data_IF_157415320267
#
_entry.id   IF_157415320267
#
_cell.length_a   1.000
_cell.length_b   1.000
_cell.length_c   1.000
_cell.angle_alpha   90.00
_cell.angle_beta   90.00
_cell.angle_gamma   90.00
#
_symmetry.space_group_name_H-M   'P 1'
#
loop_
_entity.id
_entity.type
_entity.pdbx_description
1 polymer ?
#
# COMPACT_ATOMS: atom_id res chain seq x y z
N UNK A 1 -12.59 -20.10 3.78
CA UNK A 1 -12.60 -20.18 4.69
C UNK A 1 -11.55 -18.67 4.95
N UNK A 2 -12.42 -17.80 6.00
CA UNK A 2 -11.78 -16.94 6.15
C UNK A 2 -10.24 -17.35 7.04
N UNK A 3 -9.24 -17.33 6.73
CA UNK A 3 -8.35 -17.33 7.57
C UNK A 3 -8.30 -16.53 8.20
N UNK A 4 -8.59 -15.97 9.51
CA UNK A 4 -8.40 -14.67 10.45
C UNK A 4 -7.12 -14.81 10.82
N UNK A 5 -6.28 -14.20 10.16
CA UNK A 5 -4.95 -14.07 10.19
C UNK A 5 -5.07 -13.17 11.79
N UNK A 6 -4.34 -14.06 13.39
CA UNK A 6 -4.24 -13.23 14.26
C UNK A 6 -3.20 -12.17 14.11
N UNK A 7 -3.95 -10.96 14.86
CA UNK A 7 -3.45 -9.57 15.19
C UNK A 7 -2.62 -9.15 15.37
N UNK A 8 -1.68 -10.43 15.78
CA UNK A 8 -0.27 -10.21 16.59
C UNK A 8 0.77 -11.01 15.91
N UNK A 9 0.44 -11.52 14.98
CA UNK A 9 1.88 -13.17 14.33
C UNK A 9 1.96 -12.34 13.12
N UNK A 10 1.32 -12.06 12.40
CA UNK A 10 1.89 -11.05 10.76
C UNK A 10 2.60 -10.35 10.79
N UNK A 11 3.18 -9.75 9.66
CA UNK A 11 3.69 -8.38 9.33
C UNK A 11 2.05 -7.63 8.75
N UNK A 12 2.38 -6.76 9.93
CA UNK A 12 1.13 -5.52 9.45
C UNK A 12 1.34 -4.92 7.96
N UNK A 13 0.59 -5.02 6.77
CA UNK A 13 1.70 -4.40 5.87
C UNK A 13 1.43 -3.44 5.64
N UNK A 14 2.64 -2.74 5.34
CA UNK A 14 2.99 -1.32 5.81
C UNK A 14 3.07 -0.61 4.24
N UNK A 15 2.13 -0.01 4.00
CA UNK A 15 1.57 0.94 2.89
C UNK A 15 2.69 2.18 2.81
N UNK A 16 3.98 1.78 1.86
CA UNK A 16 5.10 2.77 1.72
C UNK A 16 4.44 3.95 0.68
N UNK A 17 4.77 5.26 0.53
CA UNK A 17 4.67 6.23 0.34
C UNK A 17 5.83 6.55 -0.65
N UNK A 18 6.48 6.38 -1.34
CA UNK A 18 7.31 6.89 -2.21
C UNK A 18 7.48 7.99 -2.80
N UNK A 19 7.45 9.07 -2.62
CA UNK A 19 7.51 10.44 -3.42
C UNK A 19 8.57 10.40 -4.18
N UNK A 20 9.93 10.12 -3.78
CA UNK A 20 10.71 10.29 -4.67
C UNK A 20 11.11 9.33 -6.25
N UNK A 21 10.10 8.41 -6.04
CA UNK A 21 10.38 7.59 -7.12
C UNK A 21 9.01 7.38 -7.80
N UNK A 22 7.38 8.47 -6.98
CA UNK A 22 6.18 8.36 -7.40
C UNK A 22 5.73 6.47 -7.63
N UNK A 23 5.92 6.27 -6.23
CA UNK A 23 5.69 4.69 -6.03
C UNK A 23 4.55 4.44 -4.83
N UNK A 24 3.77 3.54 -4.75
CA UNK A 24 3.31 3.15 -3.74
C UNK A 24 3.56 1.85 -3.62
N UNK A 25 3.98 1.56 -2.39
CA UNK A 25 4.28 -0.08 -2.68
C UNK A 25 3.95 -0.94 -1.14
N UNK A 26 3.70 -2.04 -0.75
CA UNK A 26 3.61 -3.09 0.43
C UNK A 26 4.34 -4.38 0.22
N UNK A 27 4.59 -5.10 0.82
CA UNK A 27 5.20 -6.48 0.89
C UNK A 27 4.90 -7.03 1.79
N UNK A 28 4.59 -8.50 1.53
CA UNK A 28 3.86 -9.57 2.30
C UNK A 28 4.86 -11.13 1.96
N UNK A 29 5.02 -11.70 2.82
CA UNK A 29 5.89 -13.07 2.56
C UNK A 29 6.90 -13.04 1.40
N UNK A 30 7.51 -11.63 1.72
CA UNK A 30 9.05 -11.76 0.88
C UNK A 30 8.17 -11.18 -0.76
N UNK A 31 6.92 -11.15 -0.85
CA UNK A 31 6.63 -10.37 -2.23
C UNK A 31 6.47 -9.26 -2.01
N UNK A 32 6.67 -8.29 -3.55
CA UNK A 32 6.37 -6.73 -3.20
C UNK A 32 5.45 -6.78 -4.17
N UNK A 33 4.41 -5.72 -3.33
CA UNK A 33 3.19 -4.85 -4.55
C UNK A 33 3.36 -3.58 -4.63
N UNK A 34 3.53 -3.09 -5.60
CA UNK A 34 3.59 -2.15 -6.19
C UNK A 34 2.60 -1.29 -7.18
N UNK A 35 2.73 0.26 -7.24
CA UNK A 35 1.53 0.93 -7.89
C UNK A 35 2.92 2.03 -8.28
N UNK A 36 2.53 3.08 -10.23
CA UNK A 36 3.03 3.66 -9.76
C UNK A 36 1.42 4.74 -9.27
N UNK A 37 2.21 6.07 -8.86
CA UNK A 37 1.00 6.70 -8.14
C UNK A 37 0.01 7.00 -9.10
N UNK A 38 0.60 7.51 -10.21
CA UNK A 38 -0.43 7.55 -11.72
C UNK A 38 -1.65 6.15 -11.76
N UNK A 39 -0.72 5.34 -12.03
CA UNK A 39 -1.76 3.70 -11.76
C UNK A 39 -2.18 3.69 -10.23
N UNK A 40 -2.11 3.80 -9.13
CA UNK A 40 -3.00 3.37 -8.12
C UNK A 40 -4.19 4.34 -8.38
N UNK A 41 -5.17 3.24 -8.44
CA UNK A 41 -6.69 3.44 -8.30
C UNK A 41 -6.61 2.79 -6.96
N UNK A 42 -8.18 3.66 -6.67
CA UNK A 42 -8.47 3.45 -4.94
C UNK A 42 -10.22 3.03 -5.36
N UNK A 43 -10.64 2.17 -4.82
CA UNK A 43 -12.26 1.66 -4.22
C UNK A 43 -12.69 1.62 -2.90
N UNK A 44 -13.69 2.00 -2.69
CA UNK A 44 -14.56 1.85 -1.56
C UNK A 44 -15.55 1.67 -1.09
N UNK A 45 -16.03 0.51 -1.72
CA UNK A 45 -16.72 -0.51 -1.35
C UNK A 45 -17.74 -0.17 -0.24
N UNK A 46 -18.84 0.11 0.33
CA UNK A 46 -19.41 -0.45 1.95
C UNK A 46 -18.11 0.51 2.92
N UNK A 47 -17.80 1.51 2.65
CA UNK A 47 -16.69 2.16 3.17
C UNK A 47 -15.38 1.77 3.91
N UNK A 48 -15.55 0.57 3.02
CA UNK A 48 -13.77 -0.27 3.34
C UNK A 48 -12.83 0.35 2.16
N UNK A 49 -12.30 0.99 2.34
CA UNK A 49 -11.19 1.48 1.52
C UNK A 49 -10.35 0.64 0.80
N UNK A 50 -9.79 0.45 -0.49
CA UNK A 50 -8.61 -0.60 -0.99
C UNK A 50 -8.08 0.53 -2.10
N UNK A 51 -6.74 -0.10 -2.19
CA UNK A 51 -5.67 0.42 -3.18
C UNK A 51 -5.16 -0.49 -3.73
N UNK A 52 -5.58 -0.40 -5.03
CA UNK A 52 -4.99 -1.64 -6.19
C UNK A 52 -3.62 -1.71 -6.41
N UNK A 53 -2.82 -2.16 -6.05
CA UNK A 53 -1.32 -2.81 -6.38
C UNK A 53 -1.30 -3.79 -7.09
N UNK A 54 0.03 -3.48 -7.73
CA UNK A 54 0.02 -5.05 -8.74
C UNK A 54 1.71 -5.66 -8.34
N UNK A 55 1.41 -6.96 -8.97
CA UNK A 55 3.11 -7.75 -8.03
C UNK A 55 3.31 -8.68 -9.45
N UNK A 56 4.62 -8.87 -10.14
CA UNK A 56 4.65 -9.91 -11.19
C UNK A 56 4.72 -10.82 -10.81
N UNK A 57 3.80 -12.12 -11.14
CA UNK A 57 4.09 -13.71 -11.08
C UNK A 57 4.83 -14.34 -11.79
N UNK A 58 5.99 -14.79 -11.28
CA UNK A 58 7.16 -15.20 -12.28
C UNK A 58 6.41 -16.58 -12.57
N UNK A 59 5.86 -17.45 -11.97
CA UNK A 59 5.71 -19.23 -12.21
C UNK A 59 4.50 -18.75 -13.12
N UNK A 60 3.60 -17.77 -13.26
CA UNK A 60 2.40 -17.86 -14.34
C UNK A 60 2.71 -16.90 -15.26
N UNK A 61 3.71 -15.94 -14.92
CA UNK A 61 4.25 -15.41 -16.00
C UNK A 61 3.77 -13.97 -16.27
N UNK A 62 2.74 -13.73 -15.50
CA UNK A 62 1.84 -12.60 -15.55
C UNK A 62 1.82 -11.07 -14.76
N UNK A 63 0.77 -10.46 -14.72
CA UNK A 63 0.75 -9.52 -13.95
C UNK A 63 -0.46 -9.88 -12.91
N UNK A 64 -0.18 -10.45 -11.52
CA UNK A 64 -1.30 -10.15 -10.13
C UNK A 64 -1.45 -8.45 -9.80
N UNK A 65 -3.66 -8.24 -9.31
CA UNK A 65 -3.32 -7.21 -9.18
C UNK A 65 -3.98 -7.63 -7.72
N UNK A 66 -3.69 -7.08 -6.62
CA UNK A 66 -3.96 -7.14 -4.97
C UNK A 66 -4.91 -5.97 -4.50
N UNK A 67 -5.88 -6.01 -4.15
CA UNK A 67 -6.47 -5.01 -3.17
C UNK A 67 -5.83 -4.27 -1.46
N UNK A 68 -5.01 -3.65 -1.79
CA UNK A 68 -4.41 -3.68 -0.07
C UNK A 68 -5.20 -2.80 0.86
N UNK A 69 -5.99 -2.96 1.68
CA UNK A 69 -6.95 -2.20 2.67
C UNK A 69 -6.39 -2.13 3.87
N UNK A 70 -6.19 -0.57 3.82
CA UNK A 70 -5.13 0.25 4.89
C UNK A 70 -6.02 0.16 5.81
N UNK A 71 -5.39 0.56 7.33
CA UNK A 71 -6.63 0.89 8.50
C UNK A 71 -6.09 2.25 8.71
N UNK A 72 -7.10 2.76 7.73
CA UNK A 72 -7.51 4.75 8.37
C UNK A 72 -8.29 4.54 9.72
N UNK A 73 -8.94 3.83 9.83
CA UNK A 73 -9.89 4.19 11.06
C UNK A 73 -8.85 3.71 12.32
N UNK A 74 -8.60 4.91 14.04
CA UNK A 74 -8.09 4.53 14.88
C UNK A 74 -8.82 3.98 16.33
N UNK A 75 -10.30 4.00 15.74
CA UNK A 75 -11.45 3.53 16.39
C UNK A 75 -12.24 2.08 16.45
N UNK A 76 -11.71 1.46 15.09
CA UNK A 76 -12.09 0.21 14.56
C UNK A 76 -10.93 -0.74 14.56
N UNK A 77 -11.17 -1.78 15.24
CA UNK A 77 -10.34 -3.67 15.51
C UNK A 77 -10.65 -4.37 14.12
N UNK A 78 -11.50 -3.94 13.49
CA UNK A 78 -12.00 -4.66 12.18
C UNK A 78 -11.52 -4.28 11.10
N UNK A 79 -10.65 -3.44 11.14
CA UNK A 79 -10.35 -2.97 9.56
C UNK A 79 -11.72 -1.46 8.81
N UNK A 80 -12.79 -1.33 9.35
CA UNK A 80 -13.40 -0.77 8.93
C UNK A 80 -13.64 0.75 9.39
N UNK A 81 -13.21 1.78 8.44
CA UNK A 81 -13.72 3.21 8.45
C UNK A 81 -14.65 3.27 7.93
N UNK A 82 -14.72 4.92 8.40
CA UNK A 82 -15.88 5.68 8.13
C UNK A 82 -15.84 6.22 7.08
N UNK A 83 -16.58 6.74 6.29
CA UNK A 83 -16.54 7.27 4.51
C UNK A 83 -15.06 8.56 4.70
N UNK A 84 -15.47 9.69 5.79
CA UNK A 84 -14.73 10.57 6.27
C UNK A 84 -13.68 10.16 6.69
N UNK A 85 -13.16 9.01 7.12
CA UNK A 85 -11.67 8.74 7.52
C UNK A 85 -10.78 8.21 6.28
N UNK A 86 -11.69 7.35 5.32
CA UNK A 86 -11.25 7.28 3.91
C UNK A 86 -11.13 8.57 2.96
N UNK A 87 -11.67 9.12 2.89
CA UNK A 87 -11.83 10.47 2.05
C UNK A 87 -10.31 11.56 2.70
N UNK A 88 -10.56 11.26 4.33
CA UNK A 88 -8.66 12.16 4.95
C UNK A 88 -7.61 11.32 4.62
N UNK A 89 -7.67 10.06 4.56
CA UNK A 89 -6.58 9.14 3.86
C UNK A 89 -6.48 9.30 2.63
N UNK A 90 -7.20 9.00 1.93
CA UNK A 90 -7.11 9.43 0.74
C UNK A 90 -6.29 10.86 0.28
N UNK A 91 -6.97 12.20 0.75
CA UNK A 91 -6.52 13.25 0.69
C UNK A 91 -5.16 13.74 1.59
N UNK A 92 -4.59 12.81 2.06
CA UNK A 92 -3.39 12.51 2.55
C UNK A 92 -2.45 12.05 2.23
N UNK A 93 -2.29 11.16 1.10
CA UNK A 93 -1.63 10.73 0.38
C UNK A 93 -1.91 11.68 -0.61
N UNK A 94 -2.86 12.04 -1.57
CA UNK A 94 -2.57 12.96 -2.24
C UNK A 94 -1.93 14.23 -2.16
N UNK A 95 -1.86 14.83 -0.68
CA UNK A 95 -1.18 16.49 -0.68
C UNK A 95 0.19 15.61 -0.42
N UNK A 96 0.28 14.75 -0.07
CA UNK A 96 1.90 13.97 0.28
C UNK A 96 2.87 13.75 -1.06
N UNK A 97 1.92 12.87 -1.82
CA UNK A 97 2.54 12.43 -3.24
C UNK A 97 2.64 14.44 -4.06
N UNK A 98 2.07 14.62 -4.44
CA UNK A 98 2.26 15.65 -5.04
C UNK A 98 3.05 16.82 -4.52
N UNK A 99 2.65 17.00 -2.70
CA UNK A 99 3.51 18.43 -2.44
C UNK A 99 4.07 18.20 -1.14
N UNK A 100 4.42 16.91 -1.07
CA UNK A 100 5.16 16.92 0.15
C UNK A 100 4.84 16.78 1.72
N UNK A 101 5.87 16.25 2.39
CA UNK A 101 4.90 16.74 3.91
C UNK A 101 4.72 17.97 5.20
N UNK A 102 5.68 19.11 4.39
CA UNK A 102 5.52 20.31 4.51
C UNK A 102 4.09 21.12 4.28
N UNK A 103 3.36 20.71 3.40
CA UNK A 103 1.69 21.23 3.25
C UNK A 103 0.98 20.69 3.79
N UNK A 104 1.35 19.51 4.63
CA UNK A 104 0.32 18.45 5.59
C UNK A 104 0.39 18.88 7.07
N UNK A 105 1.52 19.26 7.48
CA UNK A 105 2.47 19.32 8.60
C UNK A 105 3.75 19.84 8.74
N UNK A 106 3.53 20.67 10.04
CA UNK A 106 4.76 21.26 10.40
C UNK A 106 5.79 20.57 11.58
N UNK A 107 5.04 19.59 12.19
CA UNK A 107 5.73 18.74 13.18
C UNK A 107 5.78 17.69 12.46
N UNK A 108 7.25 16.59 13.20
CA UNK A 108 7.76 15.56 12.95
C UNK A 108 6.71 14.28 13.34
N UNK A 109 6.70 13.54 12.60
CA UNK A 109 5.55 12.39 13.03
C UNK A 109 5.95 11.58 14.40
N UNK A 110 5.57 11.22 15.50
CA UNK A 110 5.66 10.58 16.11
C UNK A 110 5.06 9.03 16.39
N UNK A 111 6.24 8.13 16.35
CA UNK A 111 6.17 6.57 16.47
C UNK A 111 5.50 5.99 17.75
N UNK A 112 3.88 6.17 18.05
CA UNK A 112 4.22 5.24 18.90
C UNK A 112 4.26 3.91 19.12
N UNK A 113 4.99 3.41 20.44
CA UNK A 113 5.74 1.86 20.28
C UNK A 113 4.84 1.15 20.07
N UNK A 114 4.65 -0.11 19.19
CA UNK A 114 3.67 -1.23 19.02
C UNK A 114 3.69 -1.96 20.25
N UNK A 115 2.94 -1.64 21.47
CA UNK A 115 3.18 -2.57 22.45
C UNK A 115 2.41 -3.68 22.04
N UNK A 116 3.10 -4.89 21.86
CA UNK A 116 2.50 -6.65 21.67
C UNK A 116 2.61 -6.78 20.17
N UNK A 117 3.80 -6.13 19.39
CA UNK A 117 3.76 -6.26 18.13
C UNK A 117 5.44 -7.26 18.23
N UNK A 118 5.56 -8.88 17.96
CA UNK A 118 6.28 -9.55 17.53
C UNK A 118 6.67 -9.96 15.95
N UNK A 119 5.89 -9.20 15.01
CA UNK A 119 6.03 -9.11 13.33
C UNK A 119 7.74 -8.41 12.90
N UNK A 120 8.37 -8.12 12.23
CA UNK A 120 9.48 -7.83 11.40
C UNK A 120 8.73 -6.76 10.37
N UNK A 121 9.15 -5.69 10.43
CA UNK A 121 8.15 -4.66 9.56
C UNK A 121 9.57 -4.59 8.29
N UNK A 122 10.51 -5.66 8.07
CA UNK A 122 11.95 -5.48 7.04
C UNK A 122 11.54 -5.56 5.33
N UNK A 123 11.55 -4.86 4.57
CA UNK A 123 11.36 -5.14 3.08
C UNK A 123 11.98 -6.29 2.57
N UNK A 124 11.79 -6.99 1.80
CA UNK A 124 12.60 -8.01 1.22
C UNK A 124 13.80 -7.19 0.78
N UNK A 125 14.62 -8.30 0.61
CA UNK A 125 15.98 -8.10 0.40
C UNK A 125 16.32 -7.80 -1.34
N UNK A 126 15.07 -8.12 -2.19
CA UNK A 126 14.89 -7.86 -3.54
C UNK A 126 14.31 -6.94 -3.88
N UNK A 127 13.99 -5.65 -2.99
CA UNK A 127 12.09 -4.81 -3.00
C UNK A 127 12.63 -4.36 -4.55
N UNK A 128 13.63 -3.82 -5.15
CA UNK A 128 13.74 -2.63 -6.01
C UNK A 128 14.05 -3.85 -7.44
N UNK A 129 14.25 -4.39 -7.55
CA UNK A 129 14.16 -6.05 -8.30
C UNK A 129 12.62 -6.22 -8.73
N UNK A 130 12.21 -6.74 -7.65
CA UNK A 130 11.09 -6.92 -7.82
C UNK A 130 9.98 -5.92 -8.11
N UNK A 131 10.11 -4.72 -8.01
CA UNK A 131 9.59 -3.24 -8.40
C UNK A 131 9.81 -2.97 -9.80
N UNK A 132 11.27 -3.06 -9.94
CA UNK A 132 11.29 -2.97 -11.44
C UNK A 132 10.95 -4.06 -12.33
N UNK A 133 10.67 -5.29 -11.89
CA UNK A 133 10.00 -6.19 -12.80
C UNK A 133 9.16 -6.28 -13.08
N UNK A 134 7.74 -5.80 -12.02
CA UNK A 134 6.77 -5.77 -11.84
C UNK A 134 6.15 -4.53 -12.99
N UNK A 135 7.13 -3.23 -12.29
CA UNK A 135 6.51 -1.75 -13.69
C UNK A 135 7.30 -2.28 -15.03
N UNK A 136 8.14 -2.92 -15.33
CA UNK A 136 8.14 -3.10 -16.60
C UNK A 136 7.34 -4.13 -17.59
N UNK A 137 6.65 -4.99 -16.78
CA UNK A 137 5.74 -5.58 -17.14
C UNK A 137 4.22 -4.93 -17.18
N UNK A 138 3.60 -3.93 -16.10
CA UNK A 138 3.12 -3.24 -16.37
C UNK A 138 3.00 -2.37 -17.54
N UNK A 139 3.83 -1.77 -17.73
CA UNK A 139 4.16 -1.07 -19.05
C UNK A 139 3.72 -1.69 -20.39
N UNK A 140 4.64 -2.98 -20.54
CA UNK A 140 3.67 -3.89 -21.67
C UNK A 140 2.34 -4.46 -21.56
N UNK A 141 1.93 -4.14 -20.83
CA UNK A 141 0.31 -4.74 -20.19
C UNK A 141 -0.67 -3.55 -20.89
N UNK A 142 0.15 -2.04 -20.40
CA UNK A 142 -0.53 -0.96 -20.85
C UNK A 142 -0.55 -1.00 -22.42
N UNK A 143 -2.13 -0.70 -22.73
CA UNK A 143 -2.05 -0.15 -24.38
C UNK A 143 -1.37 1.12 -24.01
N UNK A 144 -1.05 1.08 -25.41
CA UNK A 144 0.10 2.80 -25.94
C UNK A 144 -1.13 3.34 -25.97
N UNK A 145 -2.16 4.16 -25.51
CA UNK A 145 -2.96 5.14 -25.83
C UNK A 145 -2.13 6.53 -26.48
N UNK A 146 -1.82 6.47 -27.34
CA UNK A 146 -1.07 7.41 -28.20
C UNK A 146 -2.57 8.82 -28.52
#
# INVERSE_FOLDING_TARGET
YITGKSVFIGPYPILVLDRKRNLLYTWENKKVYVARYEDAGYAAPSNNLFIKLFTFNSDKNRLETILFQPNASVHSSLFLSEEYENNAFVSFINAYMQKGRDVITDHDFESEPLKFYFGRYEPPVDVDAQIAKTLNQLDKEKPHHA
#
